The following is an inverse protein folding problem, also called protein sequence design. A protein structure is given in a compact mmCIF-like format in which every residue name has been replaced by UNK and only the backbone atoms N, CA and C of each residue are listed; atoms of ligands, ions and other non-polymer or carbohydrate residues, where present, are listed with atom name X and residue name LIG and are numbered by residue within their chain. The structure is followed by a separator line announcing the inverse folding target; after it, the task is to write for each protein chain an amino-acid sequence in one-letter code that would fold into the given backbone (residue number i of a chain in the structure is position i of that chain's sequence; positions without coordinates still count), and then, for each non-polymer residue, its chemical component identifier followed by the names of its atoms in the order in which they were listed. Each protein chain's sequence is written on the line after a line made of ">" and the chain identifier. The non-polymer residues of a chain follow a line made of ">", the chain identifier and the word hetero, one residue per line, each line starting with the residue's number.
data_IF_818793442803
#
_entry.id   IF_818793442803
#
_cell.length_a   1.000
_cell.length_b   1.000
_cell.length_c   1.000
_cell.angle_alpha   90.00
_cell.angle_beta   90.00
_cell.angle_gamma   90.00
#
_symmetry.space_group_name_H-M   'P 1'
#
loop_
_entity.id
_entity.type
_entity.pdbx_description
1 polymer ?
#
# COMPACT_ATOMS: atom_id res chain seq x y z
N UNK A 1 32.52 4.17 -32.50
CA UNK A 1 32.00 3.71 -32.43
C UNK A 1 31.28 4.63 -30.79
N UNK A 2 30.11 5.12 -30.90
CA UNK A 2 29.74 6.11 -29.40
C UNK A 2 29.30 5.11 -28.53
N UNK A 3 29.92 5.10 -27.71
CA UNK A 3 29.83 4.10 -26.37
C UNK A 3 28.45 4.60 -25.49
N UNK A 4 27.24 4.26 -26.11
CA UNK A 4 25.95 4.05 -25.63
C UNK A 4 25.68 3.44 -24.26
N UNK A 5 26.46 4.58 -23.45
CA UNK A 5 26.06 4.44 -21.57
C UNK A 5 24.88 3.84 -21.84
N UNK A 6 24.56 2.88 -21.71
CA UNK A 6 23.01 1.93 -21.02
C UNK A 6 23.15 2.40 -20.02
N UNK A 7 23.88 2.08 -18.85
CA UNK A 7 23.47 2.49 -17.61
C UNK A 7 23.04 3.81 -17.58
N UNK A 8 23.56 5.20 -17.95
CA UNK A 8 22.65 6.17 -18.26
C UNK A 8 21.64 6.13 -18.66
N UNK A 9 21.16 5.40 -19.72
CA UNK A 9 19.86 5.77 -20.37
C UNK A 9 18.46 4.97 -19.64
N UNK A 10 19.58 3.86 -18.92
CA UNK A 10 18.50 2.86 -18.39
C UNK A 10 18.18 3.51 -16.80
N UNK A 11 19.26 4.68 -16.41
CA UNK A 11 18.89 5.37 -15.17
C UNK A 11 17.88 6.50 -15.24
N UNK A 12 18.04 7.19 -16.24
CA UNK A 12 16.93 8.19 -17.09
C UNK A 12 15.76 7.90 -16.94
N UNK A 13 15.74 6.30 -17.92
CA UNK A 13 14.21 6.08 -17.92
C UNK A 13 13.60 5.54 -16.76
N UNK A 14 14.31 4.78 -16.06
CA UNK A 14 13.78 4.64 -14.55
C UNK A 14 13.41 6.32 -13.91
N UNK A 15 14.01 6.84 -14.13
CA UNK A 15 13.46 8.03 -13.19
C UNK A 15 12.67 8.91 -13.76
N UNK A 16 12.25 8.92 -14.87
CA UNK A 16 10.86 9.63 -15.93
C UNK A 16 9.93 8.42 -15.80
N UNK A 17 10.40 7.52 -15.53
CA UNK A 17 9.06 6.26 -15.56
C UNK A 17 8.54 6.07 -14.13
N UNK A 18 8.95 5.91 -13.24
CA UNK A 18 8.81 5.38 -12.26
C UNK A 18 9.41 6.32 -10.90
N UNK A 19 8.91 6.49 -9.85
CA UNK A 19 8.78 7.14 -8.27
C UNK A 19 9.60 6.46 -7.57
N UNK A 20 10.84 6.91 -7.34
CA UNK A 20 11.64 5.76 -6.60
C UNK A 20 11.46 6.38 -5.29
N UNK A 21 10.69 5.21 -4.31
CA UNK A 21 10.48 5.59 -2.80
C UNK A 21 12.01 4.46 -2.38
N UNK A 22 12.77 5.57 -1.35
CA UNK A 22 13.76 5.33 -0.41
C UNK A 22 13.14 5.20 1.05
N UNK A 23 12.70 3.52 1.68
CA UNK A 23 12.37 3.20 2.60
C UNK A 23 12.99 2.48 3.65
N UNK A 24 13.50 3.11 4.96
CA UNK A 24 14.57 2.90 6.11
C UNK A 24 13.63 1.68 7.04
N UNK A 25 14.30 0.49 6.77
CA UNK A 25 13.47 -0.16 7.95
C UNK A 25 14.34 -0.66 8.87
N UNK A 26 14.06 -0.84 10.54
CA UNK A 26 15.00 -1.77 11.19
C UNK A 26 15.75 -2.93 11.40
N UNK A 27 17.00 -2.98 11.59
CA UNK A 27 17.51 -4.26 11.06
C UNK A 27 17.30 -5.29 11.17
N UNK A 28 16.41 -6.60 10.40
CA UNK A 28 15.69 -7.65 10.48
C UNK A 28 14.60 -7.65 10.29
N UNK A 29 14.05 -6.40 10.31
CA UNK A 29 12.55 -5.73 9.61
C UNK A 29 12.24 -6.43 8.36
N UNK A 30 13.02 -6.77 7.41
CA UNK A 30 13.20 -7.04 5.99
C UNK A 30 12.89 -8.39 5.74
N UNK A 31 13.18 -9.22 6.41
CA UNK A 31 13.30 -10.40 6.72
C UNK A 31 11.48 -10.69 7.05
N UNK A 32 11.40 -9.81 7.98
CA UNK A 32 10.06 -10.22 8.51
C UNK A 32 9.06 -9.99 7.90
N UNK A 33 9.07 -8.59 6.94
CA UNK A 33 8.50 -8.84 5.63
C UNK A 33 8.31 -9.59 4.57
N UNK A 34 9.82 -10.21 4.20
CA UNK A 34 10.27 -10.79 3.05
C UNK A 34 8.81 -12.15 3.45
N UNK A 35 9.25 -12.46 4.68
CA UNK A 35 7.97 -13.95 4.96
C UNK A 35 7.29 -13.79 5.22
N UNK A 36 6.52 -12.56 5.71
CA UNK A 36 4.78 -12.40 5.42
C UNK A 36 4.53 -12.22 3.94
N UNK A 37 5.21 -11.24 3.31
CA UNK A 37 5.11 -11.39 2.46
C UNK A 37 4.77 -12.65 1.20
N UNK A 38 5.46 -13.55 1.59
CA UNK A 38 5.53 -15.00 0.68
C UNK A 38 4.34 -15.53 1.32
N UNK A 39 3.96 -15.19 2.80
CA UNK A 39 2.99 -16.09 3.00
C UNK A 39 1.46 -15.35 2.84
N UNK A 40 1.34 -14.37 1.89
CA UNK A 40 0.45 -13.78 1.07
C UNK A 40 0.43 -13.85 -0.24
N UNK A 41 1.71 -14.59 -0.64
CA UNK A 41 1.16 -14.92 -1.72
C UNK A 41 2.35 -14.10 -2.88
N UNK A 42 2.83 -12.91 -2.44
CA UNK A 42 3.36 -11.83 -3.70
C UNK A 42 4.47 -12.41 -4.09
N UNK A 43 4.96 -12.48 -5.30
CA UNK A 43 6.21 -12.80 -5.76
C UNK A 43 7.57 -11.64 -5.77
N UNK A 44 6.93 -10.28 -4.98
CA UNK A 44 8.13 -8.90 -5.24
C UNK A 44 7.85 -8.21 -3.91
N UNK A 45 8.66 -8.10 -2.98
CA UNK A 45 8.83 -7.01 -2.18
C UNK A 45 7.62 -5.32 -3.05
N UNK A 46 8.33 -5.04 -3.91
CA UNK A 46 7.77 -4.32 -4.78
C UNK A 46 6.54 -3.94 -4.85
N UNK A 47 5.64 -5.01 -5.42
CA UNK A 47 4.53 -5.51 -5.63
C UNK A 47 3.64 -5.48 -4.03
N UNK A 48 3.96 -5.84 -3.37
CA UNK A 48 3.63 -6.19 -1.81
C UNK A 48 3.51 -4.47 -1.37
N UNK A 49 4.26 -3.86 -1.31
CA UNK A 49 4.41 -2.28 -0.70
C UNK A 49 4.02 -2.03 -1.50
N UNK A 50 3.85 -1.49 -3.17
CA UNK A 50 2.63 -1.13 -4.03
C UNK A 50 1.37 -1.39 -3.94
N UNK A 51 0.82 -2.93 -3.39
CA UNK A 51 -0.40 -3.36 -2.91
C UNK A 51 -0.85 -2.75 -2.04
N UNK A 52 0.17 -2.50 -1.01
CA UNK A 52 -0.42 -2.22 0.47
C UNK A 52 -0.58 -0.32 0.75
N UNK A 53 0.39 -0.29 0.43
CA UNK A 53 0.19 1.92 -0.42
C UNK A 53 -1.21 1.67 -0.63
N UNK A 54 -1.62 1.40 -2.08
CA UNK A 54 -2.88 1.35 -3.15
C UNK A 54 -4.49 0.89 -2.04
N UNK A 55 -3.93 0.10 -1.54
CA UNK A 55 -5.04 -0.46 -0.52
C UNK A 55 -5.23 0.12 0.55
N UNK A 56 -3.90 0.70 1.48
CA UNK A 56 -4.68 2.04 2.14
C UNK A 56 -4.79 3.12 1.99
N UNK A 57 -4.86 3.60 0.87
CA UNK A 57 -5.08 4.89 0.00
C UNK A 57 -6.69 4.77 -0.48
N UNK A 58 -7.27 3.24 -0.53
CA UNK A 58 -8.66 3.31 -0.96
C UNK A 58 -9.27 2.69 -0.02
N UNK A 59 -8.89 2.36 1.30
CA UNK A 59 -9.67 2.10 2.49
C UNK A 59 -9.43 3.37 3.01
N UNK A 60 -9.22 4.26 3.34
CA UNK A 60 -9.06 5.79 4.07
C UNK A 60 -10.29 6.75 2.48
N UNK A 61 -10.27 6.71 1.62
CA UNK A 61 -11.05 7.06 0.59
C UNK A 61 -12.78 6.64 0.89
N UNK A 62 -12.64 5.51 1.54
CA UNK A 62 -13.81 4.78 2.00
C UNK A 62 -14.54 5.01 3.17
N UNK A 63 -13.63 5.21 3.62
CA UNK A 63 -14.07 5.73 5.42
C UNK A 63 -14.86 6.81 5.49
N UNK A 64 -14.72 7.45 4.28
CA UNK A 64 -15.69 9.06 4.46
C UNK A 64 -17.16 8.92 3.44
N UNK A 65 -17.23 7.69 3.75
CA UNK A 65 -18.49 7.53 2.97
C UNK A 65 -19.86 6.52 3.93
N UNK A 66 -19.38 6.77 5.06
CA UNK A 66 -20.45 5.94 6.45
C UNK A 66 -20.44 6.78 7.19
N UNK A 67 -20.90 8.29 6.63
CA UNK A 67 -21.57 9.61 7.95
C UNK A 67 -23.08 9.55 7.50
N UNK A 68 -23.52 8.17 7.69
CA UNK A 68 -24.88 8.34 7.79
C UNK A 68 -25.90 7.69 8.88
N UNK A 69 -25.61 7.93 10.15
CA UNK A 69 -25.87 8.01 11.30
C UNK A 69 -26.51 6.27 11.48
N UNK A 70 -25.70 5.36 12.25
CA UNK A 70 -26.15 4.34 13.31
C UNK A 70 -25.55 4.67 14.42
N UNK A 71 -26.41 5.37 15.25
CA UNK A 71 -26.40 5.38 16.88
C UNK A 71 -27.22 4.51 17.05
N UNK A 72 -26.55 2.99 17.82
CA UNK A 72 -26.89 2.38 18.54
C UNK A 72 -26.87 2.59 19.56
N UNK A 73 -27.36 3.68 20.42
CA UNK A 73 -27.38 4.10 21.55
C UNK A 73 -28.43 3.02 22.80
N UNK A 74 -28.21 2.23 22.89
CA UNK A 74 -29.03 1.56 24.27
C UNK A 74 -29.79 2.38 24.72
N UNK A 75 -31.24 2.15 25.01
CA UNK A 75 -32.06 1.99 25.58
C UNK A 75 -33.69 1.79 25.35
N UNK A 76 -34.36 1.03 25.76
CA UNK A 76 -35.78 0.89 25.74
C UNK A 76 -36.72 0.90 24.71
N UNK A 77 -37.25 -0.21 24.39
CA UNK A 77 -38.96 -0.93 23.88
C UNK A 77 -39.41 0.83 23.34
N UNK A 78 -39.88 0.37 22.11
CA UNK A 78 -40.58 0.98 20.94
C UNK A 78 -41.54 -0.32 20.62
N UNK A 79 -42.61 -0.25 21.75
CA UNK A 79 -44.00 -1.36 21.44
C UNK A 79 -44.96 0.00 20.52
N UNK A 80 -45.57 0.03 19.21
CA UNK A 80 -46.60 0.28 18.82
C UNK A 80 -47.61 -0.50 18.74
N UNK A 81 -48.78 -0.11 19.06
CA UNK A 81 -49.89 -0.90 18.95
C UNK A 81 -50.85 -1.29 17.58
#
# INVERSE_FOLDING_TARGET
>A
MSDFNQSKYINDFIKDKYDTFKVQVPKGEKARIDEHRKARGYKSLNAYVNDLIKRDMEQNATSIKNSNNVIIGNSGSIHME
#
